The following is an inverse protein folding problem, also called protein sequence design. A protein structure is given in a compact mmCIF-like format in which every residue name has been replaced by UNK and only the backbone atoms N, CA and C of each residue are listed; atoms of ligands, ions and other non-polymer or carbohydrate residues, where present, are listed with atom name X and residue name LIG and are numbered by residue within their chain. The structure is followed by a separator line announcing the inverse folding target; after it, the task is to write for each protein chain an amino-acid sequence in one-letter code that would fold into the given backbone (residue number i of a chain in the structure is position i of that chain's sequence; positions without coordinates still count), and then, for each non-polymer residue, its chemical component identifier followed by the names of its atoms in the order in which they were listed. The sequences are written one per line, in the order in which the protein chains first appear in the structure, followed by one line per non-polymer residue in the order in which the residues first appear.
data_IF_357564583216
#
_entry.id   IF_357564583216
#
_cell.length_a   1.000
_cell.length_b   1.000
_cell.length_c   1.000
_cell.angle_alpha   90.00
_cell.angle_beta   90.00
_cell.angle_gamma   90.00
#
_symmetry.space_group_name_H-M   'P 1'
#
loop_
_entity.id
_entity.type
_entity.pdbx_description
1 polymer ?
#
# COMPACT_ATOMS: atom_id res chain seq x y z
N UNK A 1 -41.48 7.54 44.55
CA UNK A 1 -40.34 7.95 44.52
C UNK A 1 -39.23 7.51 45.22
N UNK A 2 -39.81 6.70 46.21
CA UNK A 2 -38.33 6.07 47.14
C UNK A 2 -37.73 5.10 46.22
N UNK A 3 -38.43 4.49 45.18
CA UNK A 3 -37.72 3.37 44.69
C UNK A 3 -37.40 4.18 43.28
N UNK A 4 -37.73 5.14 42.48
CA UNK A 4 -36.83 6.34 41.82
C UNK A 4 -35.20 6.55 42.29
N UNK A 5 -35.14 6.75 43.59
CA UNK A 5 -33.84 7.29 44.04
C UNK A 5 -33.39 6.03 44.24
N UNK A 6 -33.55 4.40 44.44
CA UNK A 6 -32.88 3.85 44.70
C UNK A 6 -32.02 3.01 43.70
N UNK A 7 -33.04 3.68 42.13
CA UNK A 7 -32.17 3.46 41.04
C UNK A 7 -31.32 4.31 40.81
N UNK A 8 -31.25 5.46 41.14
CA UNK A 8 -30.13 6.36 40.65
C UNK A 8 -28.97 6.17 41.20
N UNK A 9 -29.33 5.79 42.61
CA UNK A 9 -28.13 5.26 43.70
C UNK A 9 -27.17 4.21 42.95
N UNK A 10 -27.89 3.30 42.59
CA UNK A 10 -27.72 2.01 41.74
C UNK A 10 -26.60 2.79 40.84
N UNK A 11 -26.86 3.83 40.04
CA UNK A 11 -26.52 4.34 38.68
C UNK A 11 -25.15 5.14 39.26
N UNK A 12 -24.83 5.54 40.51
CA UNK A 12 -23.65 5.91 40.91
C UNK A 12 -22.26 5.23 41.17
N UNK A 13 -22.71 3.43 41.50
CA UNK A 13 -21.38 2.77 41.65
C UNK A 13 -21.20 2.05 41.16
N UNK A 14 -21.60 2.15 40.08
CA UNK A 14 -21.28 1.21 38.99
C UNK A 14 -19.85 2.06 37.53
N UNK A 15 -19.45 3.46 38.35
CA UNK A 15 -18.82 3.61 37.65
C UNK A 15 -17.29 3.59 38.38
N UNK A 16 -17.22 3.21 39.40
CA UNK A 16 -15.39 3.10 40.09
C UNK A 16 -15.25 1.69 39.58
N UNK A 17 -14.55 1.22 38.26
CA UNK A 17 -13.87 -0.19 38.36
C UNK A 17 -13.23 -0.18 36.91
N UNK A 18 -13.43 0.50 35.88
CA UNK A 18 -12.58 -0.07 35.01
C UNK A 18 -11.21 0.76 34.86
N UNK A 19 -9.68 0.15 34.77
CA UNK A 19 -8.68 0.46 34.64
C UNK A 19 -8.42 0.73 33.16
N UNK A 20 -8.89 1.95 32.82
CA UNK A 20 -8.59 1.94 31.46
C UNK A 20 -7.15 3.00 31.42
N UNK A 21 -6.17 2.76 30.42
CA UNK A 21 -4.97 3.09 29.80
C UNK A 21 -5.12 4.63 30.17
N UNK A 22 -3.28 5.07 30.80
CA UNK A 22 -3.59 6.72 31.12
C UNK A 22 -3.23 7.45 29.69
N UNK A 23 -2.83 6.48 28.78
CA UNK A 23 -3.00 6.92 27.53
C UNK A 23 -4.24 7.10 26.81
N UNK A 24 -5.24 6.09 27.07
CA UNK A 24 -6.31 6.99 26.61
C UNK A 24 -7.05 7.73 27.10
N UNK A 25 -6.87 7.61 28.56
CA UNK A 25 -7.75 8.79 29.55
C UNK A 25 -7.07 10.19 29.09
N UNK A 26 -5.85 10.36 28.67
CA UNK A 26 -5.28 11.88 28.43
C UNK A 26 -5.25 12.02 26.48
N UNK A 27 -5.70 10.93 25.84
CA UNK A 27 -5.78 11.37 24.20
C UNK A 27 -6.22 12.16 24.05
N UNK A 28 -6.17 13.13 22.77
CA UNK A 28 -6.67 14.16 22.31
C UNK A 28 -6.28 13.94 20.85
N UNK A 29 -7.76 14.16 19.95
CA UNK A 29 -7.77 13.36 18.85
C UNK A 29 -7.04 14.47 17.91
N UNK A 30 -6.03 13.64 17.53
CA UNK A 30 -5.07 14.08 16.44
C UNK A 30 -5.40 14.17 15.44
N UNK A 31 -5.61 15.79 15.08
CA UNK A 31 -6.03 16.72 13.78
C UNK A 31 -5.25 16.49 12.66
N UNK A 32 -5.71 15.90 11.79
CA UNK A 32 -4.56 15.84 10.08
C UNK A 32 -4.82 17.85 9.76
N UNK A 33 -3.68 18.12 9.49
CA UNK A 33 -3.28 19.50 9.13
C UNK A 33 -2.62 19.26 7.50
N UNK A 34 -3.68 19.94 6.89
CA UNK A 34 -2.81 20.01 5.61
C UNK A 34 -1.83 21.11 5.36
N UNK A 35 -0.38 20.97 6.36
CA UNK A 35 -0.13 21.98 6.22
C UNK A 35 0.69 22.46 4.35
N UNK A 36 0.47 23.80 4.21
CA UNK A 36 0.46 24.28 2.70
C UNK A 36 2.14 23.61 2.09
N UNK A 37 2.05 22.89 2.41
CA UNK A 37 2.97 22.08 0.93
C UNK A 37 2.19 21.50 0.11
N UNK A 38 2.71 21.66 -0.78
CA UNK A 38 1.48 21.21 -2.42
C UNK A 38 2.54 19.65 -2.17
N UNK A 39 1.23 18.62 -2.39
CA UNK A 39 1.48 17.45 -3.27
C UNK A 39 1.98 17.71 -4.43
N UNK A 40 2.73 17.09 -5.06
CA UNK A 40 3.46 17.02 -6.02
C UNK A 40 2.83 15.99 -6.25
N UNK A 41 1.79 15.09 -6.95
CA UNK A 41 1.20 13.83 -7.14
C UNK A 41 2.13 13.53 -8.69
N UNK A 42 2.57 14.44 -9.57
CA UNK A 42 3.06 14.36 -10.93
C UNK A 42 5.07 14.27 -10.44
N UNK A 43 5.68 14.00 -9.40
CA UNK A 43 6.43 14.65 -9.38
C UNK A 43 7.92 13.22 -10.47
N UNK A 44 6.98 12.37 -10.90
CA UNK A 44 7.87 11.55 -12.01
C UNK A 44 8.15 12.68 -13.57
N UNK A 45 7.12 13.22 -13.79
CA UNK A 45 7.20 13.73 -15.30
C UNK A 45 8.33 15.21 -14.66
N UNK A 46 8.89 15.19 -13.54
CA UNK A 46 10.48 15.66 -13.19
C UNK A 46 11.17 15.04 -14.26
N UNK A 47 11.06 13.64 -14.48
CA UNK A 47 12.45 12.91 -15.72
C UNK A 47 12.08 13.07 -16.92
N UNK A 48 10.70 14.02 -17.35
CA UNK A 48 10.63 14.45 -18.75
C UNK A 48 10.75 13.58 -19.81
N UNK A 49 9.91 12.08 -19.22
CA UNK A 49 9.77 11.42 -20.00
C UNK A 49 8.22 10.41 -20.34
N UNK A 50 7.85 11.09 -21.47
CA UNK A 50 6.45 10.70 -22.09
C UNK A 50 6.16 9.42 -21.74
N UNK A 51 6.83 8.19 -22.49
CA UNK A 51 6.64 7.11 -22.09
C UNK A 51 6.64 6.42 -20.44
N UNK A 52 7.31 7.33 -19.74
CA UNK A 52 7.07 6.95 -17.83
C UNK A 52 6.00 7.48 -17.90
N UNK A 53 5.53 8.33 -18.26
CA UNK A 53 3.94 9.40 -17.71
C UNK A 53 2.72 8.47 -18.78
N UNK A 54 3.06 7.49 -19.87
CA UNK A 54 1.86 7.06 -20.77
C UNK A 54 1.78 5.91 -19.75
N UNK A 55 2.81 4.88 -19.13
CA UNK A 55 2.97 3.83 -18.55
C UNK A 55 2.27 4.28 -16.87
N UNK A 56 2.50 5.16 -16.39
CA UNK A 56 2.24 5.40 -15.02
C UNK A 56 0.39 5.81 -15.22
N UNK A 57 0.65 6.62 -15.93
CA UNK A 57 -1.26 6.82 -16.04
C UNK A 57 -1.90 5.14 -16.54
N UNK A 58 -1.54 4.38 -17.71
CA UNK A 58 -2.03 3.26 -17.73
C UNK A 58 -2.09 2.81 -16.44
N UNK A 59 -1.07 1.86 -15.77
CA UNK A 59 -1.44 1.55 -13.99
C UNK A 59 -1.73 2.22 -13.48
N UNK A 60 -2.09 3.55 -13.22
CA UNK A 60 -3.57 4.22 -12.78
C UNK A 60 -4.96 3.83 -12.93
N UNK A 61 -4.92 3.42 -13.93
CA UNK A 61 -6.18 2.87 -14.39
C UNK A 61 -6.32 1.34 -14.30
N UNK A 62 -5.39 0.62 -14.59
CA UNK A 62 -5.78 -1.18 -14.94
C UNK A 62 -5.17 -1.54 -13.61
N UNK A 63 -4.04 -1.22 -12.88
CA UNK A 63 -3.48 -1.81 -11.33
C UNK A 63 -4.62 -2.44 -10.62
N UNK A 64 -4.53 -3.34 -10.38
CA UNK A 64 -5.51 -4.59 -9.54
C UNK A 64 -5.53 -3.87 -7.85
N UNK A 65 -4.31 -3.94 -7.40
CA UNK A 65 -4.13 -3.43 -5.97
C UNK A 65 -4.73 -2.28 -5.92
N UNK A 66 -4.72 -1.31 -6.67
CA UNK A 66 -5.18 0.38 -6.62
C UNK A 66 -6.47 0.12 -7.09
N UNK A 67 -7.34 -0.52 -7.59
CA UNK A 67 -8.51 -0.77 -7.88
C UNK A 67 -9.11 -1.61 -6.36
N UNK A 68 -8.68 -2.43 -5.71
CA UNK A 68 -8.76 -3.18 -4.99
C UNK A 68 -8.74 -1.99 -3.26
N UNK A 69 -7.89 -0.96 -3.42
CA UNK A 69 -7.91 -0.36 -2.04
C UNK A 69 -9.08 1.08 -2.85
N UNK A 70 -9.38 1.41 -3.56
CA UNK A 70 -10.73 1.87 -4.19
C UNK A 70 -11.82 1.50 -3.76
N UNK A 71 -11.80 -0.20 -3.98
CA UNK A 71 -12.99 -0.62 -3.52
C UNK A 71 -13.29 -1.06 -2.07
N UNK A 72 -12.32 -0.70 -1.61
CA UNK A 72 -11.75 -0.77 0.01
C UNK A 72 -12.56 0.66 0.72
N UNK A 73 -12.18 1.76 -0.19
CA UNK A 73 -12.90 3.09 0.56
C UNK A 73 -14.55 2.89 0.05
N UNK A 74 -14.75 2.67 -1.30
CA UNK A 74 -16.23 2.54 -1.18
C UNK A 74 -16.88 2.07 -0.31
N UNK A 75 -16.66 0.58 0.08
CA UNK A 75 -16.89 -0.36 1.36
C UNK A 75 -16.87 0.40 2.25
N UNK A 76 -15.79 0.83 2.85
CA UNK A 76 -15.94 1.98 4.13
C UNK A 76 -17.19 3.01 4.02
N UNK A 77 -16.81 3.68 2.58
CA UNK A 77 -18.10 4.87 2.87
C UNK A 77 -19.44 4.37 3.03
N UNK A 78 -19.67 3.15 2.48
CA UNK A 78 -20.92 2.60 2.94
C UNK A 78 -21.20 1.84 4.20
N UNK A 79 -20.29 1.10 4.69
CA UNK A 79 -20.29 1.21 6.30
C UNK A 79 -20.69 2.37 7.05
N UNK A 80 -20.19 3.40 6.47
CA UNK A 80 -20.39 4.66 7.25
C UNK A 80 -21.41 5.00 7.58
N UNK A 81 -22.28 5.00 6.24
CA UNK A 81 -23.73 5.54 5.82
C UNK A 81 -24.56 4.28 6.27
N UNK A 82 -24.33 3.25 6.42
CA UNK A 82 -24.88 2.49 7.75
C UNK A 82 -25.28 2.54 8.90
N UNK A 83 -23.93 2.79 9.42
CA UNK A 83 -23.77 3.21 10.66
C UNK A 83 -24.48 4.83 10.76
N UNK A 84 -24.50 5.50 9.85
CA UNK A 84 -25.30 7.33 9.84
C UNK A 84 -27.02 6.56 10.19
N UNK A 85 -27.13 5.78 9.33
CA UNK A 85 -28.63 5.35 9.30
C UNK A 85 -29.28 5.18 10.93
N UNK A 86 -28.27 4.56 11.81
CA UNK A 86 -28.73 4.53 13.22
C UNK A 86 -28.97 5.91 13.85
N UNK A 87 -29.05 6.50 13.34
CA UNK A 87 -29.76 8.22 13.59
C UNK A 87 -31.09 8.33 13.68
N UNK A 88 -31.86 7.26 12.96
CA UNK A 88 -32.65 7.43 12.15
C UNK A 88 -33.49 6.40 12.67
N UNK A 89 -34.69 7.06 13.25
CA UNK A 89 -35.93 5.56 13.18
C UNK A 89 -35.93 4.57 12.27
N UNK A 90 -35.81 2.96 12.67
CA UNK A 90 -36.12 1.69 11.50
C UNK A 90 -37.35 1.57 11.82
N UNK A 91 -37.76 1.25 10.55
CA UNK A 91 -38.96 0.85 10.62
C UNK A 91 -38.85 -0.79 9.88
N UNK A 92 -39.35 -1.32 10.18
CA UNK A 92 -39.96 -3.24 9.93
C UNK A 92 -41.27 -3.30 10.10
N UNK A 93 -41.35 -4.43 8.60
CA UNK A 93 -42.71 -5.05 8.81
C UNK A 93 -42.50 -6.69 9.36
N UNK A 94 -43.39 -7.66 9.97
CA UNK A 94 -42.90 -8.88 10.13
C UNK A 94 -44.66 -9.43 9.99
N UNK A 95 -44.40 -10.82 8.97
CA UNK A 95 -45.34 -11.15 9.06
C UNK A 95 -45.55 -12.71 9.39
N UNK A 96 -46.10 -13.28 10.60
CA UNK A 96 -45.68 -14.54 11.07
C UNK A 96 -47.16 -16.05 10.96
N UNK A 97 -46.73 -16.45 11.13
CA UNK A 97 -47.62 -18.19 11.09
C UNK A 97 -47.49 -18.38 12.66
N UNK A 98 -48.04 -19.07 13.16
CA UNK A 98 -47.91 -20.24 14.28
C UNK A 98 -49.24 -21.10 14.68
N UNK A 99 -49.03 -22.49 14.44
CA UNK A 99 -49.83 -23.41 14.72
C UNK A 99 -48.91 -24.35 16.09
N UNK A 100 -50.31 -24.23 17.14
CA UNK A 100 -49.49 -24.62 18.21
C UNK A 100 -51.02 -25.88 18.54
N UNK A 101 -51.04 -26.78 19.34
CA UNK A 101 -51.55 -27.33 20.21
C UNK A 101 -51.20 -28.30 21.23
N UNK A 102 -52.13 -28.37 22.35
CA UNK A 102 -51.92 -29.39 23.35
C UNK A 102 -52.03 -30.74 23.55
N UNK A 103 -50.99 -31.53 23.40
CA UNK A 103 -50.68 -32.63 23.16
C UNK A 103 -51.14 -33.34 24.54
N UNK A 104 -50.97 -32.88 25.42
CA UNK A 104 -52.19 -33.66 26.72
C UNK A 104 -53.40 -33.68 26.72
N UNK A 105 -54.42 -32.75 25.85
CA UNK A 105 -55.09 -32.05 25.60
C UNK A 105 -56.24 -32.85 24.77
N UNK A 106 -55.32 -33.48 23.40
CA UNK A 106 -55.79 -34.08 22.23
C UNK A 106 -56.64 -32.76 21.30
N UNK A 107 -56.21 -31.42 21.69
CA UNK A 107 -56.89 -30.15 21.02
C UNK A 107 -56.30 -29.86 19.50
N UNK A 108 -57.06 -29.78 18.91
CA UNK A 108 -56.99 -28.93 17.50
C UNK A 108 -56.41 -28.08 17.15
N UNK A 109 -55.07 -28.10 16.12
CA UNK A 109 -54.14 -27.10 15.76
C UNK A 109 -54.87 -25.55 16.17
N UNK A 110 -54.61 -24.62 17.17
CA UNK A 110 -55.07 -23.22 17.32
C UNK A 110 -53.91 -22.37 16.11
N UNK A 111 -54.49 -22.04 15.31
CA UNK A 111 -53.13 -21.07 14.30
C UNK A 111 -53.89 -20.10 14.44
N UNK A 112 -52.84 -19.12 14.32
CA UNK A 112 -52.30 -17.68 14.72
C UNK A 112 -51.39 -16.75 13.19
N UNK A 113 -52.42 -16.19 12.78
CA UNK A 113 -51.57 -15.12 11.54
C UNK A 113 -51.38 -13.82 12.65
N UNK A 114 -49.86 -12.81 12.40
CA UNK A 114 -49.75 -12.03 12.79
C UNK A 114 -49.12 -11.17 12.18
N UNK A 115 -49.41 -10.14 11.66
CA UNK A 115 -48.74 -9.26 10.79
C UNK A 115 -48.95 -7.52 11.96
N UNK A 116 -47.13 -7.21 11.49
CA UNK A 116 -47.10 -5.88 12.00
C UNK A 116 -46.40 -4.87 11.34
N UNK A 117 -46.25 -3.67 11.53
CA UNK A 117 -45.39 -2.54 11.32
C UNK A 117 -44.88 -2.32 12.52
N UNK A 118 -43.43 -2.26 12.78
CA UNK A 118 -42.75 -1.52 14.03
C UNK A 118 -41.91 -0.44 13.67
N UNK A 119 -41.91 0.84 14.27
CA UNK A 119 -41.13 1.53 14.47
C UNK A 119 -40.38 1.98 15.20
N UNK A 120 -38.95 1.75 15.68
CA UNK A 120 -37.82 1.63 16.30
C UNK A 120 -36.88 2.61 16.29
N UNK A 121 -36.99 3.30 17.30
CA UNK A 121 -35.70 4.41 17.70
C UNK A 121 -34.87 4.59 18.95
N UNK A 122 -33.64 4.33 18.44
CA UNK A 122 -33.01 4.29 20.25
C UNK A 122 -32.07 5.83 19.88
N UNK A 123 -32.48 6.07 21.72
CA UNK A 123 -32.38 7.62 21.99
C UNK A 123 -30.68 7.47 22.48
N UNK A 124 -29.71 8.39 21.58
CA UNK A 124 -28.61 8.41 22.14
C UNK A 124 -28.10 9.83 23.28
N UNK A 125 -28.40 8.95 24.39
CA UNK A 125 -28.04 9.70 25.35
C UNK A 125 -27.08 9.49 25.97
N UNK A 126 -26.12 8.81 25.59
CA UNK A 126 -24.59 8.60 26.22
C UNK A 126 -23.44 8.50 25.38
N UNK A 127 -23.95 9.04 23.92
CA UNK A 127 -22.93 9.38 22.93
C UNK A 127 -22.68 7.85 22.21
N UNK A 128 -23.16 6.60 22.55
CA UNK A 128 -23.07 5.39 21.87
C UNK A 128 -22.87 5.46 20.89
N UNK A 129 -24.14 6.39 19.84
CA UNK A 129 -24.46 6.17 18.21
C UNK A 129 -23.42 7.21 17.53
N UNK A 130 -23.24 8.36 18.16
CA UNK A 130 -22.70 9.22 17.58
C UNK A 130 -20.78 9.04 17.88
N UNK A 131 -20.32 8.05 19.02
CA UNK A 131 -19.06 7.64 18.95
C UNK A 131 -18.36 6.43 17.33
N UNK A 132 -20.08 5.74 17.58
CA UNK A 132 -19.57 4.69 16.40
C UNK A 132 -19.58 5.47 14.96
N UNK A 133 -20.66 6.33 14.80
CA UNK A 133 -20.30 7.37 13.15
C UNK A 133 -19.09 8.31 13.43
N UNK A 134 -18.23 8.53 14.73
CA UNK A 134 -17.23 9.07 14.17
C UNK A 134 -16.06 8.12 13.92
N UNK A 135 -16.26 6.94 14.88
CA UNK A 135 -15.38 5.67 14.33
C UNK A 135 -15.42 5.27 12.85
N UNK A 136 -16.55 5.32 12.38
CA UNK A 136 -16.53 5.01 10.77
C UNK A 136 -16.30 6.32 10.00
N UNK A 137 -16.55 7.46 10.39
CA UNK A 137 -16.02 8.48 9.93
C UNK A 137 -14.76 8.32 9.80
N UNK A 138 -13.66 7.99 10.33
CA UNK A 138 -12.11 7.89 10.86
C UNK A 138 -11.87 7.00 9.78
N UNK A 139 -12.63 5.81 9.92
CA UNK A 139 -12.02 4.44 8.86
C UNK A 139 -12.76 4.59 7.58
N UNK A 140 -12.96 5.63 7.26
CA UNK A 140 -13.20 6.54 6.08
C UNK A 140 -12.14 6.63 5.53
N UNK A 141 -11.47 8.09 6.55
CA UNK A 141 -10.36 8.25 5.97
C UNK A 141 -9.05 8.04 6.22
N UNK A 142 -9.13 7.00 7.02
CA UNK A 142 -8.37 5.65 7.15
C UNK A 142 -8.04 4.82 5.47
N UNK A 143 -9.28 4.77 4.90
CA UNK A 143 -9.14 4.42 3.49
C UNK A 143 -8.94 4.90 2.56
N UNK A 144 -9.41 6.50 2.75
CA UNK A 144 -8.58 7.86 1.66
C UNK A 144 -7.20 7.34 1.61
N UNK A 145 -6.42 7.58 3.08
CA UNK A 145 -5.23 7.68 3.01
C UNK A 145 -4.18 6.52 2.15
N UNK A 146 -4.89 5.53 3.13
CA UNK A 146 -4.46 4.46 2.33
C UNK A 146 -4.83 3.85 0.69
N UNK A 147 -5.66 4.56 0.42
CA UNK A 147 -5.75 4.50 -1.29
C UNK A 147 -4.13 5.67 -2.05
N UNK A 148 -4.02 6.36 -1.87
CA UNK A 148 -3.21 7.35 -1.55
C UNK A 148 -1.98 6.89 -1.11
N UNK A 149 -1.28 5.71 -0.28
CA UNK A 149 -0.18 5.84 0.02
C UNK A 149 -0.34 4.37 -0.90
N UNK A 150 -1.01 3.76 -1.55
CA UNK A 150 -1.14 2.70 -2.64
C UNK A 150 -0.67 3.60 -3.71
N UNK A 151 -1.66 4.38 -4.12
CA UNK A 151 -0.83 4.90 -5.16
C UNK A 151 0.27 5.45 -5.44
N UNK A 152 0.99 5.69 -4.52
CA UNK A 152 2.72 6.12 -4.61
C UNK A 152 3.48 5.14 -4.35
N UNK A 153 3.08 4.39 -3.96
CA UNK A 153 3.83 3.35 -3.78
C UNK A 153 4.03 2.26 -5.42
N UNK A 154 2.69 2.46 -6.00
CA UNK A 154 2.68 1.92 -7.43
C UNK A 154 3.95 2.80 -8.07
N UNK A 155 3.40 4.32 -8.08
CA UNK A 155 4.27 4.89 -9.04
C UNK A 155 5.91 4.63 -9.22
N UNK A 156 6.12 4.62 -7.53
CA UNK A 156 7.64 4.55 -7.60
C UNK A 156 8.16 2.94 -8.22
N UNK A 157 7.34 2.02 -7.80
CA UNK A 157 7.63 0.99 -8.06
C UNK A 157 7.40 0.62 -10.00
N UNK A 158 7.21 1.44 -10.36
CA UNK A 158 7.06 1.72 -11.59
C UNK A 158 7.89 2.16 -12.25
N UNK A 159 8.39 3.42 -11.39
CA UNK A 159 9.77 4.31 -11.89
C UNK A 159 11.06 3.34 -11.95
N UNK A 160 11.02 2.77 -10.82
CA UNK A 160 11.89 2.04 -10.78
C UNK A 160 12.31 0.74 -11.55
N UNK A 161 10.92 0.08 -11.60
CA UNK A 161 10.96 -1.00 -12.92
C UNK A 161 11.26 -0.32 -14.30
N UNK A 162 10.76 0.67 -14.83
CA UNK A 162 10.79 1.44 -16.20
C UNK A 162 12.62 2.15 -15.91
N UNK A 163 12.83 2.15 -15.49
CA UNK A 163 14.11 1.92 -15.06
C UNK A 163 15.67 0.97 -15.36
N UNK A 164 14.70 0.29 -14.84
CA UNK A 164 15.69 -1.39 -14.76
C UNK A 164 15.47 -1.47 -16.28
N UNK A 165 14.90 -1.47 -17.09
CA UNK A 165 14.44 -2.15 -18.17
C UNK A 165 15.11 -1.12 -19.09
N UNK A 166 14.88 -0.09 -18.65
CA UNK A 166 16.38 0.91 -20.02
C UNK A 166 17.63 0.41 -19.58
N UNK A 167 18.18 0.00 -18.36
CA UNK A 167 19.43 -0.42 -18.16
C UNK A 167 19.47 -1.67 -18.66
N UNK A 168 18.59 -2.73 -18.41
CA UNK A 168 19.01 -4.26 -18.87
C UNK A 168 19.16 -3.86 -20.05
N UNK A 169 17.82 -2.84 -21.22
CA UNK A 169 18.31 -3.12 -23.15
C UNK A 169 19.02 -2.80 -23.26
N UNK A 170 20.23 -1.03 -22.40
CA UNK A 170 21.60 -0.98 -22.72
C UNK A 170 22.17 -1.73 -22.74
N UNK A 171 22.80 -2.79 -21.14
CA UNK A 171 23.05 -3.74 -21.03
C UNK A 171 23.54 -4.73 -22.06
N UNK A 172 21.92 -5.21 -22.42
CA UNK A 172 22.08 -6.67 -23.66
C UNK A 172 22.51 -5.77 -25.01
N UNK A 173 22.47 -4.27 -25.56
CA UNK A 173 23.01 -4.01 -26.77
C UNK A 173 24.67 -3.95 -26.13
N UNK A 174 25.24 -3.49 -25.25
CA UNK A 174 26.65 -4.04 -24.76
C UNK A 174 27.23 -5.13 -25.08
N UNK A 175 26.26 -6.11 -24.27
CA UNK A 175 26.94 -7.39 -24.42
C UNK A 175 26.77 -8.07 -26.16
N UNK A 176 26.05 -7.89 -26.80
CA UNK A 176 25.36 -7.85 -28.31
C UNK A 176 26.67 -7.40 -28.84
N UNK A 177 27.36 -5.96 -28.87
CA UNK A 177 28.28 -5.85 -29.10
C UNK A 177 29.39 -6.24 -29.21
N UNK A 178 29.89 -6.75 -27.86
CA UNK A 178 30.47 -7.39 -27.46
C UNK A 178 31.00 -8.93 -28.12
N UNK A 179 30.06 -9.34 -28.36
CA UNK A 179 29.85 -10.71 -28.55
C UNK A 179 30.49 -10.88 -30.18
N UNK A 180 29.87 -9.73 -31.04
CA UNK A 180 30.16 -10.19 -32.23
C UNK A 180 31.87 -9.40 -32.67
N UNK A 181 31.98 -8.47 -31.34
CA UNK A 181 33.67 -8.36 -31.96
C UNK A 181 34.73 -9.83 -31.24
N UNK A 182 33.79 -10.39 -30.10
CA UNK A 182 34.41 -11.54 -29.89
C UNK A 182 34.93 -12.91 -30.55
N UNK A 183 33.61 -13.24 -31.65
CA UNK A 183 33.79 -13.75 -32.25
C UNK A 183 34.07 -13.51 -33.75
N UNK A 184 34.75 -11.99 -34.01
CA UNK A 184 34.97 -12.05 -35.08
C UNK A 184 36.94 -12.35 -34.65
N UNK A 185 37.42 -11.96 -33.42
CA UNK A 185 38.73 -12.33 -32.94
C UNK A 185 39.18 -13.53 -33.14
N UNK A 186 37.38 -14.59 -32.47
CA UNK A 186 38.03 -16.24 -32.86
C UNK A 186 38.43 -16.42 -34.56
N UNK A 187 37.70 -15.63 -35.04
CA UNK A 187 37.86 -16.14 -36.55
C UNK A 187 39.36 -15.99 -36.75
N UNK A 188 39.92 -14.97 -36.20
CA UNK A 188 41.41 -13.86 -36.47
C UNK A 188 42.20 -15.03 -36.17
N UNK A 189 42.01 -15.28 -34.62
CA UNK A 189 43.05 -16.43 -33.72
C UNK A 189 43.06 -17.65 -34.26
N UNK A 190 42.00 -18.47 -34.94
CA UNK A 190 42.02 -19.45 -35.24
C UNK A 190 42.64 -19.58 -36.98
N UNK A 191 42.71 -18.28 -37.73
CA UNK A 191 43.10 -17.90 -38.86
C UNK A 191 44.37 -18.23 -39.08
N UNK A 192 45.00 -17.17 -37.40
CA UNK A 192 46.30 -17.53 -36.90
C UNK A 192 47.24 -18.52 -36.57
N UNK A 193 45.99 -19.77 -35.91
CA UNK A 193 46.76 -21.11 -35.82
C UNK A 193 46.50 -21.61 -36.43
N UNK A 194 45.88 -21.52 -37.86
CA UNK A 194 46.12 -22.58 -38.87
C UNK A 194 47.23 -22.79 -39.94
N UNK A 195 47.76 -20.86 -39.83
CA UNK A 195 48.87 -20.36 -40.19
C UNK A 195 50.20 -20.81 -39.88
N UNK A 196 50.13 -21.30 -38.26
CA UNK A 196 51.32 -21.47 -37.57
C UNK A 196 51.58 -20.11 -36.91
N UNK A 197 50.82 -19.28 -36.59
CA UNK A 197 51.15 -17.95 -35.96
C UNK A 197 50.68 -17.68 -34.59
N UNK A 198 49.59 -18.20 -34.28
CA UNK A 198 49.25 -18.64 -32.66
C UNK A 198 49.29 -20.26 -32.15
N UNK A 199 49.16 -20.17 -30.88
CA UNK A 199 49.29 -21.38 -29.82
C UNK A 199 47.82 -22.26 -29.75
N UNK A 200 47.39 -23.30 -29.57
CA UNK A 200 46.21 -23.75 -29.66
C UNK A 200 45.60 -23.66 -28.17
N UNK A 201 46.38 -23.15 -27.35
CA UNK A 201 45.78 -22.24 -25.95
C UNK A 201 45.21 -20.96 -26.03
N UNK A 202 45.80 -20.22 -27.21
CA UNK A 202 45.13 -18.96 -27.28
C UNK A 202 43.25 -19.29 -28.29
N UNK A 203 43.41 -20.53 -29.02
CA UNK A 203 42.03 -21.04 -29.77
C UNK A 203 41.19 -21.05 -28.57
N UNK A 204 41.67 -21.96 -27.93
CA UNK A 204 40.60 -22.35 -26.65
C UNK A 204 39.99 -21.05 -25.57
N UNK A 205 41.34 -19.79 -25.27
CA UNK A 205 40.67 -18.79 -24.80
C UNK A 205 40.05 -18.28 -24.79
N UNK A 206 40.50 -17.49 -27.07
CA UNK A 206 38.64 -17.05 -26.91
C UNK A 206 37.68 -17.60 -27.40
N UNK A 207 37.24 -19.15 -27.53
CA UNK A 207 36.45 -19.78 -27.65
C UNK A 207 35.79 -19.92 -25.68
N UNK A 208 36.50 -20.02 -24.97
CA UNK A 208 35.96 -19.81 -23.55
C UNK A 208 35.47 -18.47 -23.07
N UNK A 209 36.21 -17.42 -24.15
CA UNK A 209 35.66 -15.85 -23.82
C UNK A 209 34.15 -15.60 -24.25
N UNK A 210 33.86 -16.73 -26.05
CA UNK A 210 32.99 -16.19 -26.48
C UNK A 210 31.85 -17.05 -25.66
N UNK A 211 31.90 -18.01 -25.02
CA UNK A 211 31.10 -18.96 -23.89
C UNK A 211 30.50 -18.13 -23.45
N UNK A 212 31.56 -17.75 -22.34
CA UNK A 212 31.47 -16.29 -20.95
C UNK A 212 30.96 -15.65 -21.72
N UNK A 213 30.23 -14.74 -22.60
CA UNK A 213 29.47 -13.51 -23.31
C UNK A 213 28.19 -14.04 -23.02
N UNK A 214 28.18 -14.89 -24.00
CA UNK A 214 26.57 -15.59 -24.70
C UNK A 214 26.14 -16.15 -23.40
N UNK A 215 26.80 -16.54 -22.38
CA UNK A 215 26.50 -16.76 -20.59
C UNK A 215 25.98 -15.76 -20.53
N UNK A 216 27.03 -14.64 -20.61
CA UNK A 216 25.96 -13.18 -19.81
C UNK A 216 25.04 -12.87 -20.30
N UNK A 217 24.94 -12.88 -21.74
CA UNK A 217 23.20 -12.37 -22.50
C UNK A 217 22.33 -13.78 -22.33
N UNK A 218 22.68 -14.66 -22.19
CA UNK A 218 20.92 -15.51 -21.19
C UNK A 218 20.88 -15.21 -20.20
N UNK A 219 21.88 -15.08 -19.63
CA UNK A 219 21.44 -14.56 -17.76
C UNK A 219 20.30 -13.20 -17.88
N UNK A 220 21.06 -12.05 -18.83
CA UNK A 220 20.64 -11.00 -18.80
C UNK A 220 19.31 -11.15 -19.67
N UNK A 221 18.99 -12.14 -21.04
CA UNK A 221 17.69 -12.04 -21.24
C UNK A 221 16.41 -13.04 -19.93
N UNK A 222 17.00 -13.30 -19.12
CA UNK A 222 16.27 -14.03 -18.05
C UNK A 222 15.74 -12.68 -16.99
N UNK A 223 16.79 -11.67 -16.91
CA UNK A 223 16.85 -10.50 -16.32
C UNK A 223 15.48 -9.63 -16.75
N UNK A 224 15.48 -9.52 -17.86
CA UNK A 224 14.49 -8.74 -19.20
C UNK A 224 13.26 -9.06 -18.69
N UNK A 225 13.09 -10.79 -19.09
CA UNK A 225 11.67 -11.34 -18.92
C UNK A 225 11.11 -11.29 -17.42
N UNK A 226 11.87 -11.66 -16.36
CA UNK A 226 11.60 -10.93 -14.81
C UNK A 226 11.03 -9.91 -14.58
N UNK A 227 12.10 -8.79 -15.07
CA UNK A 227 11.37 -6.94 -15.29
C UNK A 227 10.35 -6.75 -16.18
N UNK A 228 9.81 -7.36 -17.24
CA UNK A 228 9.12 -7.04 -18.58
C UNK A 228 7.73 -8.06 -17.80
N UNK A 229 7.93 -8.50 -16.87
CA UNK A 229 6.88 -9.41 -16.00
C UNK A 229 5.94 -8.66 -15.20
N UNK A 230 7.24 -7.73 -14.29
CA UNK A 230 6.85 -7.08 -13.25
C UNK A 230 6.33 -5.84 -13.79
N UNK A 231 6.32 -5.31 -15.06
CA UNK A 231 6.33 -4.31 -15.29
C UNK A 231 4.71 -4.77 -16.14
N UNK A 232 4.68 -5.84 -16.37
CA UNK A 232 3.25 -6.13 -17.26
C UNK A 232 2.18 -6.35 -16.30
N UNK A 233 2.79 -6.76 -14.61
CA UNK A 233 1.87 -7.06 -13.26
C UNK A 233 1.68 -5.29 -12.52
N UNK A 234 2.32 -4.46 -12.70
CA UNK A 234 2.06 -3.33 -12.19
C UNK A 234 1.23 -2.51 -13.21
N UNK A 235 1.73 -2.62 -14.53
CA UNK A 235 0.64 -2.04 -15.59
C UNK A 235 -0.44 -2.59 -15.32
N UNK A 236 -1.05 -3.64 -15.00
CA UNK A 236 -2.28 -4.55 -14.94
C UNK A 236 -2.94 -4.63 -16.53
N UNK A 237 -1.64 -5.18 -17.33
CA UNK A 237 -2.04 -5.95 -18.78
C UNK A 237 -1.54 -6.90 -18.87
N UNK A 238 -2.10 -7.41 -19.88
CA UNK A 238 -2.08 -9.30 -20.71
C UNK A 238 -0.31 -8.76 -21.15
N UNK A 239 -0.22 -10.30 -20.88
CA UNK A 239 1.48 -11.14 -21.16
C UNK A 239 1.84 -10.68 -22.60
N UNK A 240 1.09 -10.57 -23.46
CA UNK A 240 1.61 -9.94 -24.81
C UNK A 240 1.46 -8.14 -25.24
N UNK A 241 1.53 -7.71 -24.07
CA UNK A 241 1.25 -6.07 -23.82
C UNK A 241 2.75 -6.15 -24.37
N UNK A 242 2.99 -4.79 -25.74
CA UNK A 242 4.78 -4.54 -26.23
C UNK A 242 5.06 -3.28 -25.16
N UNK A 243 5.77 -3.55 -24.58
CA UNK A 243 6.45 -2.35 -23.99
C UNK A 243 7.20 -1.68 -24.81
N UNK A 244 7.19 -0.41 -24.19
CA UNK A 244 7.98 0.79 -25.24
C UNK A 244 8.65 1.25 -24.57
N UNK A 245 10.16 1.68 -24.53
CA UNK A 245 11.06 2.77 -23.79
C UNK A 245 11.56 3.76 -24.59
N UNK A 246 11.05 4.47 -24.68
CA UNK A 246 12.11 5.94 -25.40
C UNK A 246 12.90 6.90 -25.53
N UNK A 247 13.85 6.43 -24.14
CA UNK A 247 15.09 7.17 -24.03
C UNK A 247 16.18 5.78 -23.69
N UNK A 248 17.45 6.49 -24.09
CA UNK A 248 18.56 5.75 -23.48
C UNK A 248 18.85 6.08 -22.06
N UNK A 249 19.59 5.27 -21.17
CA UNK A 249 19.79 6.03 -19.66
C UNK A 249 20.56 7.29 -19.38
N UNK A 250 21.02 7.59 -20.75
CA UNK A 250 22.31 8.82 -20.72
C UNK A 250 21.33 10.06 -20.46
N UNK A 251 20.39 9.88 -21.55
CA UNK A 251 19.47 10.50 -22.15
C UNK A 251 18.11 11.04 -20.57
N UNK A 252 18.22 10.55 -19.74
CA UNK A 252 17.64 10.94 -18.39
C UNK A 252 18.13 11.48 -17.36
N UNK A 253 17.54 12.63 -17.54
CA UNK A 253 18.34 13.57 -16.84
C UNK A 253 17.45 13.54 -15.39
N UNK A 254 18.94 14.13 -14.25
CA UNK A 254 18.80 13.95 -12.37
C UNK A 254 17.78 15.16 -11.98
N UNK A 255 16.66 14.92 -11.56
CA UNK A 255 15.71 15.76 -10.98
C UNK A 255 16.33 16.35 -10.02
N UNK A 256 17.40 16.24 -9.53
CA UNK A 256 18.19 16.97 -8.04
C UNK A 256 16.62 17.53 -7.00
N UNK A 257 16.41 16.33 -6.05
CA UNK A 257 15.18 16.30 -5.17
C UNK A 257 16.02 17.50 -4.34
N UNK A 258 14.94 18.33 -3.81
CA UNK A 258 14.94 19.33 -2.63
C UNK A 258 15.16 18.77 -1.55
N UNK A 259 16.51 18.71 -0.81
CA UNK A 259 16.36 17.63 0.77
C UNK A 259 16.52 18.40 1.93
N UNK A 260 16.31 19.38 1.93
CA UNK A 260 15.82 20.27 3.33
C UNK A 260 14.58 20.30 3.55
N UNK A 261 13.97 19.47 3.29
CA UNK A 261 12.66 19.16 3.60
C UNK A 261 12.80 18.61 5.34
N UNK A 262 11.79 19.87 6.20
CA UNK A 262 11.89 19.79 7.96
C UNK A 262 10.94 18.26 7.99
N UNK A 263 11.42 17.74 9.30
CA UNK A 263 11.08 16.50 9.97
C UNK A 263 9.48 16.86 10.06
N UNK A 264 9.06 18.07 10.28
CA UNK A 264 7.08 17.91 9.84
C UNK A 264 7.07 17.73 9.10
N UNK A 265 7.58 17.61 8.13
CA UNK A 265 6.75 17.31 6.56
C UNK A 265 6.24 15.37 6.59
N UNK A 266 7.01 14.88 7.26
CA UNK A 266 6.63 13.26 7.45
C UNK A 266 4.63 13.49 7.90
N UNK A 267 4.48 13.94 8.87
CA UNK A 267 2.76 14.55 8.73
C UNK A 267 2.12 14.24 8.49
N UNK A 268 2.50 15.07 6.70
CA UNK A 268 2.01 14.59 5.47
C UNK A 268 2.19 13.34 4.60
N UNK A 269 2.69 12.83 4.92
CA UNK A 269 2.61 11.55 4.35
C UNK A 269 1.54 10.61 4.15
N UNK A 270 0.83 10.10 3.59
CA UNK A 270 -0.16 9.14 3.43
C UNK A 270 -0.49 8.01 4.13
N UNK A 271 0.59 7.63 4.40
CA UNK A 271 0.65 5.87 5.60
C UNK A 271 0.68 6.55 7.22
N UNK A 272 1.53 7.47 7.25
CA UNK A 272 1.33 8.56 8.32
C UNK A 272 -0.43 8.69 8.55
N UNK A 273 -0.77 9.54 8.16
CA UNK A 273 -2.35 10.16 7.91
C UNK A 273 -3.12 8.69 7.73
N UNK A 274 -2.73 8.02 7.60
CA UNK A 274 -3.64 6.61 7.55
C UNK A 274 -3.53 5.92 9.22
N UNK A 275 -2.07 6.10 9.68
CA UNK A 275 -2.18 5.71 11.26
C UNK A 275 -3.33 6.43 12.06
N UNK A 276 -2.67 7.80 11.87
CA UNK A 276 -3.34 9.23 12.42
C UNK A 276 -4.85 8.52 12.69
N UNK A 277 -6.03 8.34 11.36
CA UNK A 277 -7.20 7.94 11.02
C UNK A 277 -7.45 6.39 11.98
N UNK A 278 -6.60 5.30 11.93
CA UNK A 278 -7.30 4.54 12.34
C UNK A 278 -6.79 4.62 14.04
N UNK A 279 -5.81 5.42 14.54
CA UNK A 279 -6.00 5.65 16.04
C UNK A 279 -6.93 6.37 16.51
N UNK A 280 -7.51 7.58 16.19
CA UNK A 280 -8.37 8.03 16.79
C UNK A 280 -9.84 6.95 16.06
N UNK A 281 -10.12 6.08 15.02
CA UNK A 281 -11.29 5.46 14.96
C UNK A 281 -11.26 4.51 16.13
N UNK A 282 -10.08 3.82 16.37
CA UNK A 282 -9.77 2.94 17.87
C UNK A 282 -9.86 3.74 19.12
N UNK A 283 -10.04 5.14 19.46
CA UNK A 283 -10.25 5.73 20.46
C UNK A 283 -11.83 6.02 20.33
N UNK A 284 -12.71 6.47 18.97
CA UNK A 284 -13.94 6.29 18.81
C UNK A 284 -14.83 4.79 18.80
N UNK A 285 -14.55 3.93 19.23
CA UNK A 285 -14.45 2.24 19.39
C UNK A 285 -14.38 2.10 20.89
N UNK A 286 -13.64 2.75 21.65
CA UNK A 286 -13.57 2.32 23.15
C UNK A 286 -14.11 3.21 23.52
N UNK A 287 -14.53 4.28 23.22
CA UNK A 287 -16.03 5.17 23.52
C UNK A 287 -17.30 4.73 23.29
N UNK A 288 -17.36 3.81 22.30
CA UNK A 288 -18.87 2.74 22.35
C UNK A 288 -18.48 2.02 22.87
N UNK A 289 -17.91 1.16 23.00
CA UNK A 289 -17.34 0.25 24.25
C UNK A 289 -18.02 0.03 25.57
N UNK A 290 -17.47 1.80 25.93
CA UNK A 290 -17.46 2.66 27.19
C UNK A 290 -18.83 3.36 27.60
N UNK A 291 -19.64 3.26 26.67
CA UNK A 291 -21.19 3.76 26.57
C UNK A 291 -22.10 2.56 27.18
N UNK A 292 -21.58 1.38 26.69
CA UNK A 292 -22.09 0.35 27.28
C UNK A 292 -22.53 0.05 28.78
N UNK A 293 -21.58 0.74 29.68
CA UNK A 293 -21.85 1.04 30.70
C UNK A 293 -23.01 1.87 31.54
N UNK A 294 -23.76 2.15 30.41
CA UNK A 294 -24.99 3.29 30.63
C UNK A 294 -26.33 2.65 29.97
N UNK A 295 -27.14 3.01 30.67
CA UNK A 295 -28.67 2.62 29.73
C UNK A 295 -28.93 2.92 28.33
N UNK A 296 -29.31 1.86 27.99
CA UNK A 296 -29.95 2.32 26.55
C UNK A 296 -31.55 2.44 26.50
N UNK A 297 -31.75 3.33 25.62
CA UNK A 297 -33.62 3.43 25.59
C UNK A 297 -33.86 3.79 24.14
N UNK A 298 -34.69 2.71 24.51
CA UNK A 298 -35.39 2.57 23.05
C UNK A 298 -37.16 2.75 22.85
N UNK A 299 -37.38 4.05 22.05
CA UNK A 299 -38.69 4.16 21.90
C UNK A 299 -39.22 3.60 20.64
N UNK A 300 -40.99 2.54 20.78
CA UNK A 300 -41.17 1.58 19.47
C UNK A 300 -43.02 2.11 19.74
N UNK A 301 -43.23 2.90 18.53
CA UNK A 301 -44.68 2.42 17.80
C UNK A 301 -44.99 1.64 17.12
N UNK A 302 -46.13 0.60 17.09
CA UNK A 302 -46.53 -0.28 16.35
C UNK A 302 -47.92 -0.49 15.93
N UNK A 303 -48.02 -0.84 14.61
CA UNK A 303 -49.35 -1.15 13.97
C UNK A 303 -49.89 -2.82 14.32
N UNK A 304 -50.23 -3.66 14.48
CA UNK A 304 -50.13 -4.55 14.20
C UNK A 304 -51.71 -5.29 14.29
N UNK A 305 -51.92 -7.00 13.63
CA UNK A 305 -53.03 -7.39 13.76
C UNK A 305 -53.09 -8.84 13.95
N UNK A 306 -53.79 -9.65 14.83
CA UNK A 306 -53.66 -11.16 15.44
C UNK A 306 -55.01 -12.17 15.04
N UNK A 307 -55.16 -12.43 14.28
CA UNK A 307 -56.30 -13.76 13.81
C UNK A 307 -55.95 -14.51 13.54
N UNK A 308 -57.15 -15.83 13.27
CA UNK A 308 -57.46 -17.30 13.32
C UNK A 308 -57.04 -17.55 11.34
N UNK A 309 -57.27 -16.37 10.81
CA UNK A 309 -57.48 -16.58 9.26
C UNK A 309 -56.56 -15.12 8.85
N UNK A 310 -56.17 -15.96 7.56
CA UNK A 310 -54.64 -14.82 6.83
C UNK A 310 -55.44 -13.91 6.85
N UNK A 311 -56.69 -14.27 5.62
CA UNK A 311 -57.48 -12.90 4.88
C UNK A 311 -57.71 -11.74 6.30
N UNK A 312 -57.83 -12.11 7.73
CA UNK A 312 -58.43 -11.27 8.43
C UNK A 312 -57.53 -10.72 9.54
N UNK A 313 -55.78 -10.87 9.11
CA UNK A 313 -54.77 -10.50 9.97
C UNK A 313 -53.87 -9.49 9.52
N UNK A 314 -54.60 -8.99 8.38
CA UNK A 314 -54.00 -7.26 7.56
C UNK A 314 -55.03 -6.14 8.44
N UNK A 315 -56.03 -6.41 9.06
CA UNK A 315 -56.58 -5.30 9.30
C UNK A 315 -55.68 -3.99 10.55
N UNK A 316 -54.53 -4.70 10.80
CA UNK A 316 -53.32 -3.57 11.56
C UNK A 316 -54.13 -2.51 12.76
N UNK A 317 -55.76 -3.14 13.18
CA UNK A 317 -56.50 -3.35 14.32
C UNK A 317 -55.70 -2.47 15.71
N UNK A 318 -54.83 -3.05 16.14
CA UNK A 318 -54.10 -2.47 17.35
C UNK A 318 -52.50 -1.66 17.12
N UNK A 319 -52.92 -0.65 17.79
CA UNK A 319 -51.74 0.48 17.83
C UNK A 319 -51.36 0.14 19.44
N UNK A 320 -50.03 0.27 19.04
CA UNK A 320 -48.98 -0.10 20.14
C UNK A 320 -47.82 1.41 20.37
N UNK A 321 -47.52 1.32 22.09
CA UNK A 321 -46.46 2.22 22.24
C UNK A 321 -45.58 1.49 22.85
N UNK A 322 -44.00 1.50 23.32
CA UNK A 322 -43.12 0.83 23.77
C UNK A 322 -42.08 2.15 24.07
N UNK A 323 -41.96 1.82 25.67
CA UNK A 323 -40.37 2.03 26.43
C UNK A 323 -39.73 1.13 26.36
N UNK A 324 -38.57 0.99 25.48
CA UNK A 324 -37.34 -0.02 26.45
C UNK A 324 -36.38 0.18 26.97
N UNK A 325 -35.91 -0.04 27.86
CA UNK A 325 -34.94 0.52 28.89
C UNK A 325 -33.78 -0.35 28.85
N UNK A 326 -33.02 -0.99 28.13
CA UNK A 326 -31.60 -2.07 28.61
C UNK A 326 -30.80 -1.59 29.45
N UNK A 327 -30.03 -2.26 30.28
CA UNK A 327 -28.99 -2.16 31.62
C UNK A 327 -28.01 -3.18 31.39
N UNK A 328 -26.94 -2.96 29.90
CA UNK A 328 -26.02 -3.33 29.59
C UNK A 328 -24.90 -3.73 31.04
N UNK A 329 -25.20 -3.00 32.28
CA UNK A 329 -24.17 -2.47 33.30
C UNK A 329 -24.75 -3.68 34.27
N UNK A 330 -25.77 -4.66 34.08
CA UNK A 330 -25.98 -5.51 35.06
C UNK A 330 -25.14 -6.91 34.80
N UNK A 331 -24.64 -6.97 33.50
CA UNK A 331 -23.02 -8.32 33.19
C UNK A 331 -21.82 -7.19 32.81
N UNK A 332 -21.72 -6.61 34.38
CA UNK A 332 -20.56 -5.58 34.42
C UNK A 332 -19.34 -6.59 34.25
N UNK A 333 -18.97 -8.06 34.79
CA UNK A 333 -18.12 -8.60 33.92
C UNK A 333 -17.83 -8.70 32.25
N UNK A 334 -18.66 -9.13 31.76
CA UNK A 334 -18.81 -8.86 29.91
C UNK A 334 -18.56 -7.34 29.78
N UNK A 335 -19.09 -6.52 29.90
CA UNK A 335 -19.01 -5.39 29.81
C UNK A 335 -17.49 -4.41 30.31
N UNK A 336 -16.75 -4.48 31.05
CA UNK A 336 -15.83 -4.46 31.71
C UNK A 336 -14.44 -5.49 30.40
N UNK A 337 -14.53 -6.20 30.26
CA UNK A 337 -13.74 -7.04 29.58
C UNK A 337 -14.07 -6.37 27.66
N UNK A 338 -15.10 -5.82 27.27
CA UNK A 338 -15.12 -5.76 26.15
C UNK A 338 -14.31 -3.83 26.15
N UNK A 339 -14.41 -3.27 26.85
CA UNK A 339 -14.11 -1.82 27.69
C UNK A 339 -12.72 -2.19 27.37
N UNK A 340 -11.74 -3.16 28.09
CA UNK A 340 -10.44 -3.27 28.44
C UNK A 340 -10.11 -3.59 26.97
N UNK A 341 -10.96 -4.64 26.05
CA UNK A 341 -10.15 -5.28 24.96
C UNK A 341 -9.97 -3.86 23.71
N UNK A 342 -11.43 -2.95 23.64
CA UNK A 342 -11.17 -1.90 22.87
C UNK A 342 -9.83 -1.03 23.66
N UNK A 343 -9.46 -0.77 24.79
CA UNK A 343 -8.27 0.17 25.36
C UNK A 343 -6.85 -0.69 24.83
N UNK A 344 -7.08 -1.73 24.66
CA UNK A 344 -6.07 -2.35 24.33
C UNK A 344 -5.64 -2.80 22.57
N UNK A 345 -6.90 -2.10 21.69
CA UNK A 345 -7.23 -2.06 20.43
C UNK A 345 -6.35 -0.83 19.95
N UNK A 346 -6.81 0.09 20.78
CA UNK A 346 -6.32 1.54 20.84
C UNK A 346 -4.51 1.58 21.01
N UNK A 347 -4.12 0.90 22.16
CA UNK A 347 -2.85 0.99 22.52
C UNK A 347 -1.82 0.24 21.76
N UNK A 348 -2.38 -0.77 20.36
CA UNK A 348 -2.27 -1.67 19.44
C UNK A 348 -2.01 -0.21 18.19
N UNK A 349 -3.21 0.29 17.95
CA UNK A 349 -3.16 1.65 17.50
C UNK A 349 -1.98 2.82 17.28
N UNK A 350 -2.10 2.67 18.76
CA UNK A 350 -1.06 4.22 19.17
C UNK A 350 0.70 3.10 18.60
N UNK A 351 0.58 1.97 19.05
CA UNK A 351 2.30 1.75 18.81
C UNK A 351 2.23 1.43 17.85
N UNK A 352 1.19 0.92 16.55
CA UNK A 352 1.58 1.43 15.25
C UNK A 352 1.83 2.13 14.95
N UNK A 353 1.26 3.35 15.32
CA UNK A 353 1.20 5.23 14.64
C UNK A 353 2.97 5.38 15.15
N UNK A 354 3.23 5.02 16.45
CA UNK A 354 4.16 5.16 16.79
C UNK A 354 6.02 4.65 15.72
N UNK A 355 5.74 3.77 15.69
CA UNK A 355 6.49 2.56 14.74
C UNK A 355 6.66 3.01 13.49
N UNK A 356 5.04 3.31 12.40
CA UNK A 356 5.48 4.07 11.35
C UNK A 356 5.99 5.12 11.58
N UNK A 357 6.27 6.46 12.44
CA UNK A 357 6.62 7.31 12.64
C UNK A 357 8.35 7.18 12.69
N UNK A 358 8.68 6.22 13.30
CA UNK A 358 10.05 5.63 13.77
C UNK A 358 10.52 5.38 12.15
N UNK A 359 9.90 3.97 11.70
CA UNK A 359 10.16 3.75 10.09
C UNK A 359 9.80 4.64 9.01
N UNK A 360 9.16 6.16 9.02
CA UNK A 360 9.11 7.30 8.15
C UNK A 360 10.06 8.02 8.09
N UNK A 361 11.34 8.32 9.27
CA UNK A 361 12.14 8.94 9.42
C UNK A 361 13.32 8.02 9.35
N UNK A 362 13.41 6.94 9.89
CA UNK A 362 14.71 5.90 8.88
C UNK A 362 14.55 5.67 7.68
N UNK A 363 13.54 5.69 6.87
CA UNK A 363 12.93 5.72 5.47
C UNK A 363 13.94 7.10 4.78
N UNK A 364 13.23 8.02 5.22
CA UNK A 364 13.66 9.79 4.62
C UNK A 364 15.11 9.26 4.91
N UNK A 365 15.83 9.09 6.20
CA UNK A 365 17.34 9.11 6.26
C UNK A 365 18.16 8.35 5.31
N UNK A 366 17.94 6.72 5.37
CA UNK A 366 18.52 5.72 4.33
C UNK A 366 18.40 6.51 3.01
N UNK A 367 17.36 6.91 2.62
CA UNK A 367 17.31 7.25 0.87
C UNK A 367 17.65 8.43 0.54
N UNK A 368 18.26 9.20 1.90
CA UNK A 368 18.86 10.78 1.42
C UNK A 368 20.64 10.04 1.34
N UNK A 369 20.91 9.20 2.60
CA UNK A 369 22.33 8.90 2.02
C UNK A 369 22.71 7.59 1.13
N UNK A 370 21.46 7.02 0.56
CA UNK A 370 21.49 6.49 -0.75
C UNK A 370 21.65 7.16 -2.15
N UNK A 371 20.87 8.19 -1.97
CA UNK A 371 20.77 8.98 -3.00
C UNK A 371 22.28 9.64 -3.17
N UNK A 372 22.82 10.13 -1.93
CA UNK A 372 24.24 10.69 -2.20
C UNK A 372 24.95 9.94 -2.30
N UNK A 373 25.53 8.89 -2.15
CA UNK A 373 26.42 7.75 -2.35
C UNK A 373 25.86 7.21 -3.94
N UNK A 374 25.09 7.19 -4.32
CA UNK A 374 25.14 6.75 -5.61
C UNK A 374 25.33 7.86 -6.45
N UNK A 375 25.44 9.11 -5.94
CA UNK A 375 25.81 9.97 -7.09
C UNK A 375 27.46 10.14 -7.10
N UNK A 376 27.72 10.04 -6.32
CA UNK A 376 29.85 9.95 -5.76
C UNK A 376 30.00 8.48 -6.59
N UNK A 377 29.18 7.31 -6.93
CA UNK A 377 29.25 6.09 -7.37
C UNK A 377 29.12 5.99 -9.11
N UNK A 378 28.01 7.18 -9.42
CA UNK A 378 27.61 7.27 -10.27
C UNK A 378 29.13 7.98 -11.39
N UNK A 379 29.77 9.53 -10.31
CA UNK A 379 30.80 9.69 -11.20
C UNK A 379 32.26 9.11 -11.13
N UNK A 380 32.45 8.40 -10.32
CA UNK A 380 33.54 7.15 -10.18
C UNK A 380 33.39 6.34 -11.39
N UNK A 381 32.04 5.71 -11.30
CA UNK A 381 32.26 4.60 -12.47
C UNK A 381 32.27 5.35 -13.99
N UNK A 382 32.05 6.68 -13.69
CA UNK A 382 31.94 7.59 -15.54
C UNK A 382 33.64 8.01 -15.69
N UNK A 383 34.28 7.96 -14.35
CA UNK A 383 35.76 8.36 -14.31
C UNK A 383 36.63 7.28 -14.90
N UNK A 384 36.31 5.83 -14.10
CA UNK A 384 36.47 4.61 -14.51
C UNK A 384 36.29 4.13 -15.86
N UNK A 385 35.54 4.23 -16.36
CA UNK A 385 34.95 4.07 -17.67
C UNK A 385 35.53 4.37 -18.71
N UNK A 386 36.13 5.87 -18.62
CA UNK A 386 36.83 6.87 -19.53
C UNK A 386 38.24 6.09 -19.57
N UNK A 387 38.53 6.01 -18.42
CA UNK A 387 40.56 5.46 -18.06
C UNK A 387 40.30 4.22 -18.94
N UNK A 388 39.49 3.06 -18.84
CA UNK A 388 39.46 1.70 -19.27
C UNK A 388 39.05 1.28 -21.08
N UNK A 389 38.14 2.71 -21.09
CA UNK A 389 37.98 2.78 -22.45
C UNK A 389 39.63 3.34 -23.47
N UNK A 390 40.63 4.25 -22.82
CA UNK A 390 41.68 4.34 -23.20
C UNK A 390 42.67 3.52 -23.26
N UNK A 391 42.60 2.40 -22.08
CA UNK A 391 43.31 1.15 -22.31
C UNK A 391 43.17 0.03 -23.02
N UNK A 392 41.79 0.11 -23.16
CA UNK A 392 41.25 -1.01 -24.30
C UNK A 392 41.94 -0.24 -25.96
N UNK A 393 41.52 1.10 -26.03
CA UNK A 393 42.00 1.24 -27.28
C UNK A 393 43.64 1.21 -27.42
N UNK A 394 44.31 1.37 -26.75
CA UNK A 394 45.89 1.15 -26.45
C UNK A 394 46.07 0.02 -26.53
N UNK A 395 45.70 -1.13 -25.85
CA UNK A 395 45.58 -2.54 -25.78
C UNK A 395 45.27 -3.12 -27.40
N UNK A 396 44.06 -2.43 -27.63
CA UNK A 396 43.55 -2.93 -29.36
C UNK A 396 45.34 -2.66 -30.32
N UNK A 397 45.58 -1.67 -30.23
CA UNK A 397 46.51 -1.50 -31.08
C UNK A 397 47.91 -2.23 -30.85
N UNK A 398 48.43 -2.82 -29.42
CA UNK A 398 49.37 -3.31 -29.08
C UNK A 398 48.90 -4.83 -29.79
N UNK A 399 48.35 -5.19 -29.79
CA UNK A 399 48.17 -6.45 -30.23
C UNK A 399 47.71 -6.33 -32.05
N UNK A 400 47.49 -5.86 -32.55
CA UNK A 400 47.42 -5.98 -33.58
C UNK A 400 48.77 -5.72 -34.55
N UNK A 401 49.58 -5.17 -33.65
CA UNK A 401 51.42 -5.01 -34.13
C UNK A 401 51.78 -6.10 -33.52
N UNK A 402 51.57 -6.88 -32.74
CA UNK A 402 51.98 -8.23 -32.21
C UNK A 402 52.80 -7.66 -30.99
N UNK A 403 52.78 -6.65 -29.89
CA UNK A 403 53.38 -5.88 -28.49
C UNK A 403 52.46 -6.65 -27.23
N UNK A 404 51.97 -7.22 -27.65
CA UNK A 404 50.93 -7.69 -26.45
C UNK A 404 50.22 -9.15 -27.00
N UNK A 405 50.12 -10.03 -25.63
CA UNK A 405 49.48 -11.29 -26.28
C UNK A 405 47.70 -11.08 -26.21
N UNK A 406 47.27 -12.35 -26.57
CA UNK A 406 46.29 -12.35 -26.65
C UNK A 406 45.53 -12.19 -25.21
N UNK A 407 46.08 -12.81 -24.02
CA UNK A 407 45.63 -12.92 -22.67
C UNK A 407 44.92 -11.43 -22.44
N UNK A 408 46.10 -10.32 -22.38
CA UNK A 408 45.97 -8.95 -22.03
C UNK A 408 44.56 -8.02 -22.98
N UNK A 409 44.58 -8.72 -24.00
CA UNK A 409 44.05 -7.62 -24.95
C UNK A 409 42.30 -8.39 -24.48
N UNK A 410 42.37 -9.77 -24.23
CA UNK A 410 40.87 -10.02 -23.75
C UNK A 410 41.09 -9.73 -22.08
N UNK A 411 41.78 -9.08 -21.44
CA UNK A 411 41.66 -8.71 -20.12
C UNK A 411 40.97 -7.38 -19.90
N UNK A 412 41.81 -6.28 -21.03
CA UNK A 412 41.63 -4.98 -21.38
C UNK A 412 39.96 -4.95 -22.06
N UNK A 413 39.91 -5.67 -22.86
CA UNK A 413 38.39 -5.97 -23.21
C UNK A 413 37.28 -6.38 -22.18
N UNK A 414 37.56 -6.96 -21.40
CA UNK A 414 36.61 -7.82 -20.09
C UNK A 414 36.58 -6.03 -19.09
N UNK A 415 37.57 -5.48 -18.43
CA UNK A 415 37.53 -4.51 -17.57
C UNK A 415 36.96 -3.82 -18.41
N UNK A 416 36.81 -3.24 -19.55
CA UNK A 416 36.00 -2.35 -20.30
C UNK A 416 34.28 -2.72 -20.50
N UNK A 417 34.30 -3.70 -20.59
CA UNK A 417 32.85 -4.09 -20.52
C UNK A 417 32.35 -4.34 -19.35
N UNK A 418 32.77 -4.57 -18.10
CA UNK A 418 32.45 -4.20 -16.79
C UNK A 418 32.11 -2.98 -16.54
N UNK A 419 33.15 -1.95 -17.16
CA UNK A 419 33.22 -0.72 -16.72
C UNK A 419 31.81 -0.13 -17.23
N UNK A 420 31.50 -0.64 -18.46
CA UNK A 420 30.34 -0.22 -18.73
C UNK A 420 29.11 -0.34 -18.10
N UNK A 421 28.86 -1.68 -18.05
CA UNK A 421 27.52 -2.48 -17.22
C UNK A 421 27.74 -1.64 -15.50
N UNK A 422 28.87 -1.38 -15.12
CA UNK A 422 29.11 -0.44 -13.90
C UNK A 422 28.35 0.92 -13.90
N UNK A 423 29.12 1.33 -15.12
CA UNK A 423 28.95 3.10 -15.22
C UNK A 423 27.35 3.12 -15.50
N UNK A 424 26.30 1.95 -16.10
CA UNK A 424 24.98 2.13 -16.34
C UNK A 424 24.40 1.55 -15.33
N UNK A 425 24.76 0.97 -14.23
CA UNK A 425 24.21 0.49 -13.35
C UNK A 425 24.34 1.69 -12.26
N UNK A 426 25.45 2.15 -11.85
CA UNK A 426 25.63 3.46 -11.16
C UNK A 426 24.38 4.89 -11.63
N UNK A 427 24.26 4.63 -12.68
CA UNK A 427 23.15 5.60 -13.53
C UNK A 427 21.91 5.19 -12.87
N UNK A 428 21.51 4.01 -13.15
CA UNK A 428 20.06 3.50 -12.76
C UNK A 428 20.03 3.42 -11.41
N UNK A 429 20.92 3.09 -10.83
CA UNK A 429 20.79 3.03 -9.21
C UNK A 429 20.54 4.59 -8.80
N UNK A 430 21.13 5.42 -9.11
CA UNK A 430 20.90 7.26 -8.93
C UNK A 430 19.57 7.76 -9.32
N UNK A 431 18.87 7.23 -10.73
CA UNK A 431 17.75 6.93 -11.29
C UNK A 431 16.76 6.81 -9.83
N UNK A 432 16.86 5.60 -9.71
CA UNK A 432 16.03 4.99 -8.97
C UNK A 432 15.74 5.32 -7.27
N UNK A 433 17.29 6.03 -6.89
CA UNK A 433 17.41 6.14 -5.15
C UNK A 433 16.39 7.92 -5.26
N UNK A 434 16.72 8.34 -6.69
CA UNK A 434 15.90 9.91 -6.90
C UNK A 434 14.50 9.37 -6.41
N UNK A 435 13.99 8.49 -6.88
CA UNK A 435 12.34 8.12 -7.21
C UNK A 435 12.03 7.89 -5.70
N UNK A 436 12.94 6.76 -4.54
CA UNK A 436 13.02 6.16 -3.51
C UNK A 436 13.05 7.89 -2.67
N UNK A 437 13.26 8.91 -2.77
CA UNK A 437 13.61 10.20 -1.76
C UNK A 437 12.13 10.90 -2.40
N UNK A 438 11.44 10.62 -3.10
CA UNK A 438 10.36 10.75 -3.79
C UNK A 438 9.26 10.86 -2.88
N UNK A 439 9.21 9.21 -2.74
CA UNK A 439 8.06 8.33 -1.98
C UNK A 439 8.46 8.58 -0.22
N UNK A 440 9.89 8.60 -0.14
CA UNK A 440 10.26 8.61 1.29
C UNK A 440 9.40 9.91 2.31
N UNK A 441 9.69 10.90 0.87
CA UNK A 441 8.94 12.01 1.48
C UNK A 441 7.71 12.32 1.16
N UNK A 442 6.60 11.35 1.09
CA UNK A 442 5.68 11.23 0.75
C UNK A 442 4.90 12.32 -0.62
N UNK A 443 5.90 12.63 -1.68
CA UNK A 443 5.65 12.89 -2.98
C UNK A 443 5.28 14.73 -2.75
N UNK A 444 5.77 15.34 -1.49
CA UNK A 444 5.71 16.66 -1.16
C UNK A 444 6.97 17.40 -1.04
N UNK A 445 6.86 18.54 -1.17
CA UNK A 445 8.10 19.52 -1.97
C UNK A 445 7.48 20.94 -0.91
N UNK A 446 8.61 21.49 -0.49
CA UNK A 446 8.53 23.12 -0.25
C UNK A 446 8.72 23.90 -1.84
N UNK A 447 7.56 24.29 -2.34
CA UNK A 447 7.75 25.54 -3.30
C UNK A 447 8.77 26.24 -3.68
#
# INVERSE_FOLDING_TARGET
MRNLVMICAILWLGGCGVKSSNEIKNYKILQIKDENLTSDTFWYQRFNDPNLDALINLALKNNADLKKAGLNLKKSMINAGLIEADFAPTLSANSSFNASRDISKGDEFAKKYQNGLTLSYELDLFGKIRANNQSASWSVKYSEFDLENVKITLINSLVSAYFNAIYLQNANKFYEQNLAITRDLERIVRTKFAFGKSEYADVLRIEQNVLETQKSLVNLQSQIATNDELLRNLLGVAPDFNLKFGKNLDEISHTHPDLNVPFYALGNRADIKAMIANLNAKFFDYKVAFADFFPSISLGAGLSDIDAKFSQSYGLNLFSQSVSIKLPFLDFARVKMRAQSADIDFLNALNSYQNALNVAKNEVHKSYALYQNSLENEQISKANLAKLSKLFEISVVQYKYGKTELKEYLSAQKDLINAQISALNAKYETLKNEAQIYKAMGARFVK
#
